data_IF_802245186713
#
_entry.id   IF_802245186713
#
_cell.length_a   1.000
_cell.length_b   1.000
_cell.length_c   1.000
_cell.angle_alpha   90.00
_cell.angle_beta   90.00
_cell.angle_gamma   90.00
#
_symmetry.space_group_name_H-M   'P 1'
#
loop_
_entity.id
_entity.type
_entity.pdbx_description
1 polymer ?
#
# COMPACT_ATOMS: atom_id res chain seq x y z
N UNK A 1 -4.27 -6.97 17.90
CA UNK A 1 -3.29 -7.51 17.57
C UNK A 1 -2.81 -6.75 15.97
N UNK A 2 -1.86 -6.12 15.89
CA UNK A 2 -1.49 -5.42 14.52
C UNK A 2 -0.11 -6.19 14.22
N UNK A 3 0.48 -5.77 13.10
CA UNK A 3 1.17 -6.39 12.50
C UNK A 3 2.36 -5.56 11.67
N UNK A 4 3.17 -5.59 12.66
CA UNK A 4 4.02 -4.29 12.09
C UNK A 4 5.23 -4.76 11.08
N UNK A 5 5.09 -4.18 9.91
CA UNK A 5 5.84 -4.24 8.50
C UNK A 5 6.90 -3.41 8.59
N UNK A 6 7.94 -3.71 8.36
CA UNK A 6 9.30 -3.29 7.72
C UNK A 6 9.64 -2.22 9.14
N UNK A 7 9.62 -2.65 10.18
CA UNK A 7 10.11 -1.52 11.20
C UNK A 7 9.37 0.03 11.42
N UNK A 8 8.55 -0.09 11.27
CA UNK A 8 8.32 2.08 11.17
C UNK A 8 6.53 1.24 10.75
N UNK A 9 5.63 0.71 10.85
CA UNK A 9 3.95 0.78 10.56
C UNK A 9 3.26 -0.57 11.16
N UNK A 10 2.27 0.07 11.84
CA UNK A 10 1.42 -1.05 12.49
C UNK A 10 0.27 -0.78 11.52
N UNK A 11 -0.21 -2.21 10.74
CA UNK A 11 -1.13 -1.99 10.43
C UNK A 11 -2.23 -3.76 10.61
N UNK A 12 -3.30 -2.90 10.57
CA UNK A 12 -4.37 -4.37 11.20
C UNK A 12 -4.30 -5.47 10.26
N UNK A 13 -4.60 -6.58 10.97
CA UNK A 13 -4.86 -7.93 10.21
C UNK A 13 -5.87 -7.54 8.96
N UNK A 14 -5.44 -8.10 8.17
CA UNK A 14 -6.63 -8.33 7.29
C UNK A 14 -6.50 -6.86 5.87
N UNK A 15 -5.59 -6.22 6.29
CA UNK A 15 -5.21 -5.22 5.37
C UNK A 15 -4.14 -5.47 4.52
N UNK A 16 -4.79 -5.51 3.44
CA UNK A 16 -4.22 -6.24 1.87
C UNK A 16 -4.16 -4.45 0.84
N UNK A 17 -3.01 -5.01 0.62
CA UNK A 17 -2.61 -3.46 -0.80
C UNK A 17 -3.47 -3.90 -1.83
N UNK A 18 -4.98 -3.23 -1.95
CA UNK A 18 -5.75 -3.28 -3.22
C UNK A 18 -6.30 -2.29 -3.90
N UNK A 19 -5.41 -1.80 -4.53
CA UNK A 19 -5.49 -0.19 -4.64
C UNK A 19 -6.46 -0.21 -6.48
N UNK A 20 -6.87 1.08 -6.66
CA UNK A 20 -7.84 0.79 -7.73
C UNK A 20 -6.73 1.40 -8.87
N UNK A 21 -7.15 1.05 -10.08
CA UNK A 21 -6.71 1.51 -10.84
C UNK A 21 -6.24 2.85 -11.05
N UNK A 22 -7.01 3.91 -10.85
CA UNK A 22 -6.69 5.45 -10.77
C UNK A 22 -5.36 5.70 -9.69
N UNK A 23 -5.25 4.62 -8.59
CA UNK A 23 -4.17 5.22 -7.81
C UNK A 23 -2.89 4.29 -7.99
N UNK A 24 -3.33 3.37 -8.88
CA UNK A 24 -1.92 2.48 -9.55
C UNK A 24 -1.31 3.55 -10.38
N UNK A 25 -1.84 4.10 -11.37
CA UNK A 25 -1.69 4.90 -11.88
C UNK A 25 -1.41 6.60 -11.77
N UNK A 26 -1.83 6.91 -10.59
CA UNK A 26 -1.64 8.34 -9.74
C UNK A 26 -0.40 8.03 -9.03
N UNK A 27 -0.54 7.24 -8.24
CA UNK A 27 0.62 7.52 -6.91
C UNK A 27 1.31 6.50 -7.32
N UNK A 28 1.69 5.48 -8.03
CA UNK A 28 2.91 4.32 -7.97
C UNK A 28 3.07 4.17 -9.32
N UNK A 29 2.97 4.88 -10.58
CA UNK A 29 3.41 3.85 -12.02
C UNK A 29 3.34 5.82 -12.29
N UNK A 30 2.58 6.75 -11.97
CA UNK A 30 3.17 8.25 -12.83
C UNK A 30 4.31 8.70 -13.47
N UNK A 31 5.46 7.96 -12.72
CA UNK A 31 7.02 8.07 -13.04
C UNK A 31 7.42 7.18 -13.86
N UNK A 32 6.75 5.92 -14.48
CA UNK A 32 7.30 4.85 -15.24
C UNK A 32 7.12 5.30 -16.55
N UNK A 33 6.92 6.31 -17.03
CA UNK A 33 7.37 6.48 -18.56
C UNK A 33 8.47 7.61 -19.00
#
# INVERSE_FOLDING_TARGET
>A
MSISVNGQSVVPPGFRFHPTEEELLTYYLAKKV
#
